data_IF_655102248618
#
_entry.id   IF_655102248618
#
_cell.length_a   1.000
_cell.length_b   1.000
_cell.length_c   1.000
_cell.angle_alpha   90.00
_cell.angle_beta   90.00
_cell.angle_gamma   90.00
#
_symmetry.space_group_name_H-M   'P 1'
#
loop_
_entity.id
_entity.type
_entity.pdbx_description
1 polymer ?
#
# COMPACT_ATOMS: atom_id res chain seq x y z
N UNK A 1 -43.19 58.30 25.90
CA UNK A 1 -42.23 57.15 26.29
C UNK A 1 -41.87 55.52 25.73
N UNK A 2 -41.59 56.01 24.45
CA UNK A 2 -41.79 54.55 23.96
C UNK A 2 -40.28 53.83 23.61
N UNK A 3 -40.52 52.62 24.52
CA UNK A 3 -39.44 51.67 24.76
C UNK A 3 -39.20 50.69 23.14
N UNK A 4 -38.16 51.00 22.81
CA UNK A 4 -37.74 50.09 21.70
C UNK A 4 -37.36 48.89 21.95
N UNK A 5 -37.78 47.47 22.21
CA UNK A 5 -37.16 46.48 22.26
C UNK A 5 -36.24 46.04 21.18
N UNK A 6 -34.51 46.27 21.03
CA UNK A 6 -34.05 46.22 20.38
C UNK A 6 -34.05 43.91 20.41
N UNK A 7 -34.24 43.28 19.04
CA UNK A 7 -34.48 41.88 19.00
C UNK A 7 -33.22 41.64 18.03
N UNK A 8 -32.10 41.30 19.58
CA UNK A 8 -30.68 40.83 18.69
C UNK A 8 -31.10 39.16 18.61
N UNK A 9 -31.12 39.39 16.72
CA UNK A 9 -31.00 37.60 16.54
C UNK A 9 -29.83 37.07 16.25
N UNK A 10 -29.53 36.12 16.68
CA UNK A 10 -28.10 35.53 17.03
C UNK A 10 -28.09 34.28 15.26
N UNK A 11 -26.84 34.78 14.78
CA UNK A 11 -27.39 33.30 13.36
C UNK A 11 -26.44 32.74 14.05
N UNK A 12 -26.80 31.77 14.33
CA UNK A 12 -25.87 30.31 14.63
C UNK A 12 -24.81 30.21 13.31
N UNK A 13 -24.14 30.78 13.02
CA UNK A 13 -23.18 29.62 12.12
C UNK A 13 -22.87 27.65 12.73
N UNK A 14 -23.88 27.09 11.80
CA UNK A 14 -23.64 25.86 11.63
C UNK A 14 -22.19 25.29 11.05
N UNK A 15 -20.98 25.36 11.65
CA UNK A 15 -19.47 24.79 10.90
C UNK A 15 -19.71 23.45 10.90
N UNK A 16 -20.24 23.05 9.51
CA UNK A 16 -20.21 21.70 8.77
C UNK A 16 -18.81 21.53 8.87
N UNK A 17 -18.18 20.79 10.01
CA UNK A 17 -16.88 19.91 9.47
C UNK A 17 -17.00 19.21 7.98
N UNK A 18 -17.10 19.62 6.78
CA UNK A 18 -16.61 18.46 5.95
C UNK A 18 -15.19 17.86 6.11
N UNK A 19 -15.95 16.60 6.77
CA UNK A 19 -14.25 15.73 6.92
C UNK A 19 -14.49 15.01 5.40
N UNK A 20 -13.60 15.03 4.82
CA UNK A 20 -13.14 15.08 3.06
C UNK A 20 -12.83 13.46 3.59
N UNK A 21 -13.92 12.62 3.35
CA UNK A 21 -13.38 11.24 3.04
C UNK A 21 -13.03 10.94 1.93
N UNK A 22 -11.85 10.48 2.37
CA UNK A 22 -10.47 10.10 0.85
C UNK A 22 -11.32 8.82 0.72
N UNK A 23 -11.11 7.82 -0.34
CA UNK A 23 -11.81 6.76 -0.69
C UNK A 23 -11.86 5.92 -0.02
N UNK A 24 -12.55 4.45 0.68
CA UNK A 24 -12.56 3.51 1.31
C UNK A 24 -11.53 2.72 0.41
N UNK A 25 -10.12 2.27 1.64
CA UNK A 25 -9.10 1.06 1.23
C UNK A 25 -9.24 0.23 1.98
N UNK A 26 -9.84 -1.07 1.47
CA UNK A 26 -9.69 -2.36 2.21
C UNK A 26 -8.88 -3.20 1.90
N UNK A 27 -7.85 -3.50 2.08
CA UNK A 27 -6.89 -4.72 1.79
C UNK A 27 -7.37 -6.07 3.01
N UNK A 28 -7.22 -7.23 2.28
CA UNK A 28 -7.11 -8.43 2.42
C UNK A 28 -5.87 -9.33 2.29
N UNK A 29 -5.71 -9.86 3.09
CA UNK A 29 -4.39 -10.83 3.05
C UNK A 29 -4.68 -12.52 3.30
N UNK A 30 -4.71 -13.08 1.86
CA UNK A 30 -5.22 -14.48 1.68
C UNK A 30 -4.34 -15.68 1.46
N UNK A 31 -4.30 -16.69 2.68
CA UNK A 31 -3.16 -17.99 2.33
C UNK A 31 -1.82 -17.03 2.60
N UNK A 32 -1.17 -16.52 3.61
CA UNK A 32 0.02 -15.97 3.71
C UNK A 32 1.28 -16.59 3.61
N UNK A 33 0.45 -18.17 4.38
CA UNK A 33 1.87 -19.22 4.72
C UNK A 33 1.97 -19.38 2.85
N UNK A 34 0.92 -19.35 2.16
CA UNK A 34 1.20 -19.71 0.52
C UNK A 34 2.49 -18.95 -0.02
N UNK A 35 2.50 -17.44 0.36
CA UNK A 35 3.14 -17.11 -0.11
C UNK A 35 4.81 -16.93 -0.86
N UNK A 36 5.58 -16.41 -1.62
CA UNK A 36 6.23 -17.17 -2.67
C UNK A 36 7.79 -16.57 -1.66
N UNK A 37 7.94 -15.24 -1.44
CA UNK A 37 9.02 -15.08 -0.67
C UNK A 37 8.71 -13.89 0.68
N UNK A 38 8.45 -14.34 1.69
CA UNK A 38 8.33 -12.93 2.72
C UNK A 38 8.88 -13.78 4.32
N UNK A 39 10.33 -14.57 3.72
CA UNK A 39 10.94 -15.09 4.82
C UNK A 39 11.25 -14.31 5.68
N UNK A 40 11.80 -13.98 7.27
CA UNK A 40 12.44 -13.36 8.17
C UNK A 40 13.62 -13.77 8.30
N UNK A 41 14.77 -12.42 8.12
CA UNK A 41 16.09 -12.79 8.64
C UNK A 41 16.27 -12.16 10.28
N UNK A 42 16.52 -13.39 10.75
CA UNK A 42 17.48 -12.70 12.01
C UNK A 42 15.55 -12.23 13.14
N UNK A 43 14.74 -12.66 12.51
CA UNK A 43 13.41 -11.71 12.94
C UNK A 43 12.77 -13.05 13.12
N UNK A 44 11.24 -12.78 14.28
CA UNK A 44 10.54 -13.87 14.33
C UNK A 44 9.53 -13.52 13.24
N UNK A 45 8.93 -14.92 12.16
CA UNK A 45 8.54 -14.96 11.19
C UNK A 45 6.89 -14.00 10.95
N UNK A 46 6.51 -14.63 12.49
CA UNK A 46 4.82 -13.70 12.20
C UNK A 46 5.28 -11.87 12.50
N UNK A 47 6.06 -11.55 13.13
CA UNK A 47 6.47 -10.31 12.95
C UNK A 47 6.59 -9.71 11.93
N UNK A 48 7.54 -10.18 11.43
CA UNK A 48 8.40 -9.81 9.76
C UNK A 48 7.36 -9.94 9.27
N UNK A 49 6.04 -11.36 8.80
CA UNK A 49 4.82 -10.86 8.07
C UNK A 49 3.99 -9.58 8.17
N UNK A 50 3.82 -9.64 10.02
CA UNK A 50 3.18 -8.19 10.14
C UNK A 50 3.63 -6.85 9.83
N UNK A 51 4.74 -6.95 9.83
CA UNK A 51 5.54 -5.22 9.28
C UNK A 51 5.44 -5.60 7.86
N UNK A 52 5.68 -6.56 6.84
CA UNK A 52 5.56 -6.26 5.43
C UNK A 52 4.01 -5.98 5.36
N UNK A 53 2.89 -7.11 6.05
CA UNK A 53 1.47 -6.86 5.23
C UNK A 53 1.22 -5.67 5.96
N UNK A 54 1.54 -4.42 6.75
CA UNK A 54 1.17 -3.28 7.27
C UNK A 54 1.58 -2.66 6.99
N UNK A 55 3.21 -2.49 6.57
CA UNK A 55 3.57 -1.85 5.57
C UNK A 55 2.95 -1.41 4.10
N UNK A 56 2.58 -2.05 3.52
CA UNK A 56 2.24 -2.17 2.08
C UNK A 56 0.82 -1.51 2.11
N UNK A 57 -0.41 -2.66 3.39
CA UNK A 57 -1.49 -1.98 3.33
C UNK A 57 -2.01 -0.79 3.55
N UNK A 58 -0.89 0.18 4.52
CA UNK A 58 -0.77 1.72 4.29
C UNK A 58 -0.37 2.33 3.31
N UNK A 59 0.24 1.78 2.64
CA UNK A 59 0.99 2.27 1.34
C UNK A 59 -0.77 2.21 0.25
N UNK A 60 -1.17 0.98 0.31
CA UNK A 60 -2.66 1.35 -0.68
C UNK A 60 -3.42 2.63 -0.39
N UNK A 61 -3.31 2.23 0.99
CA UNK A 61 -4.64 3.50 1.83
C UNK A 61 -3.95 4.98 1.10
N UNK A 62 -2.59 4.90 1.42
CA UNK A 62 -1.52 6.43 0.70
C UNK A 62 -2.37 6.53 -0.65
N UNK A 63 -2.44 5.49 -1.46
CA UNK A 63 -2.59 5.18 -2.92
C UNK A 63 -3.83 5.55 -3.27
N UNK A 64 -5.23 5.00 -2.34
CA UNK A 64 -6.11 5.02 -2.44
C UNK A 64 -6.73 6.63 -2.20
N UNK A 65 -6.18 7.13 -1.55
CA UNK A 65 -6.29 8.52 -0.99
C UNK A 65 -6.12 9.71 -2.25
N UNK A 66 -5.38 9.26 -2.96
CA UNK A 66 -5.86 9.62 -4.35
C UNK A 66 -7.03 9.54 -5.30
N UNK A 67 -7.87 8.87 -5.22
CA UNK A 67 -8.92 8.83 -5.98
C UNK A 67 -10.20 9.51 -5.51
N UNK A 68 -11.05 9.76 -5.91
CA UNK A 68 -12.27 10.33 -5.68
C UNK A 68 -13.16 10.04 -4.40
N UNK A 69 -13.08 10.87 -3.31
CA UNK A 69 -13.83 10.76 -1.70
C UNK A 69 -15.41 9.55 -2.40
N UNK A 70 -15.85 9.03 -1.10
CA UNK A 70 -16.78 8.31 -1.07
C UNK A 70 -16.85 7.07 -2.22
N UNK A 71 -15.55 6.88 -3.25
CA UNK A 71 -15.41 5.16 -3.95
C UNK A 71 -14.45 4.64 -2.76
N UNK A 72 -14.49 3.39 -3.46
CA UNK A 72 -14.01 2.04 -2.89
C UNK A 72 -13.39 1.19 -3.27
N UNK A 73 -12.22 1.11 -2.88
CA UNK A 73 -10.63 0.20 -3.51
C UNK A 73 -10.64 -1.07 -2.60
N UNK A 74 -11.51 -2.25 -2.95
CA UNK A 74 -11.18 -3.89 -2.15
C UNK A 74 -9.66 -4.19 -2.89
N UNK A 75 -8.66 -4.69 -2.37
CA UNK A 75 -7.85 -5.09 -2.89
C UNK A 75 -7.43 -6.76 -1.80
N UNK A 76 -7.68 -8.06 -2.71
CA UNK A 76 -7.13 -9.50 -2.09
C UNK A 76 -5.74 -9.23 -2.75
N UNK A 77 -5.08 -9.67 -1.65
CA UNK A 77 -3.16 -10.11 -1.88
C UNK A 77 -3.79 -11.38 -2.22
N UNK A 78 -2.84 -12.03 -3.08
CA UNK A 78 -2.82 -13.53 -3.13
C UNK A 78 -1.37 -14.35 -3.07
N UNK A 79 -0.63 -13.73 -3.42
CA UNK A 79 1.16 -13.93 -3.26
C UNK A 79 1.59 -12.86 -3.13
N UNK A 80 3.39 -12.87 -2.88
CA UNK A 80 3.92 -11.84 -2.78
C UNK A 80 5.68 -12.44 -2.58
N UNK A 81 6.30 -11.96 -3.20
CA UNK A 81 7.85 -12.27 -3.22
C UNK A 81 8.19 -10.80 -2.97
N UNK A 82 8.99 -11.01 -1.96
CA UNK A 82 9.93 -9.31 -1.80
C UNK A 82 11.39 -9.30 -2.40
N UNK A 83 11.83 -8.10 -2.80
CA UNK A 83 12.93 -8.20 -3.39
C UNK A 83 14.11 -8.62 -2.84
N UNK A 84 14.73 -9.46 -2.98
CA UNK A 84 15.82 -10.10 -2.95
C UNK A 84 15.89 -11.40 -2.41
N UNK A 85 16.74 -12.18 -1.96
CA UNK A 85 16.77 -13.47 -1.60
C UNK A 85 17.63 -14.01 -0.15
N UNK A 86 17.03 -15.33 0.41
CA UNK A 86 17.68 -14.99 1.81
C UNK A 86 18.80 -16.02 1.43
N UNK A 87 20.20 -16.09 2.23
CA UNK A 87 21.21 -16.46 1.80
C UNK A 87 21.98 -17.06 3.50
N UNK A 88 22.35 -18.19 3.81
CA UNK A 88 23.02 -18.36 4.74
C UNK A 88 24.77 -17.12 4.66
N UNK A 89 24.91 -17.04 5.93
CA UNK A 89 26.02 -16.32 5.90
C UNK A 89 27.61 -17.36 6.33
N UNK A 90 28.12 -17.39 5.27
CA UNK A 90 29.34 -17.72 5.75
C UNK A 90 30.51 -17.22 6.54
N UNK A 91 31.23 -18.21 8.01
CA UNK A 91 31.90 -17.22 9.12
C UNK A 91 31.42 -18.34 10.38
N UNK A 92 32.81 -17.13 11.22
CA UNK A 92 32.62 -17.55 12.46
C UNK A 92 30.32 -17.41 13.13
N UNK A 93 29.75 -16.35 12.26
CA UNK A 93 28.84 -16.76 12.67
C UNK A 93 27.71 -17.70 11.61
N UNK A 94 28.14 -18.65 11.58
CA UNK A 94 27.44 -19.58 10.66
C UNK A 94 26.22 -20.28 10.92
N UNK A 95 25.33 -19.74 11.37
CA UNK A 95 23.69 -19.87 11.88
C UNK A 95 22.80 -18.55 11.49
N UNK A 96 23.42 -17.48 10.94
CA UNK A 96 22.62 -16.04 10.49
C UNK A 96 22.42 -16.05 9.13
N UNK A 97 21.64 -15.63 8.59
CA UNK A 97 21.49 -15.22 7.27
C UNK A 97 20.70 -14.07 7.16
N UNK A 98 20.87 -13.61 6.04
CA UNK A 98 20.99 -12.53 4.85
C UNK A 98 19.99 -12.36 3.89
N UNK A 99 19.23 -11.00 4.05
CA UNK A 99 18.62 -10.42 2.47
C UNK A 99 19.49 -10.08 1.59
N UNK A 100 20.25 -10.82 0.22
CA UNK A 100 20.52 -10.22 -0.77
C UNK A 100 19.81 -9.22 -1.60
N UNK A 101 20.06 -8.61 -2.12
CA UNK A 101 19.02 -7.48 -3.21
C UNK A 101 20.29 -8.01 -4.37
N UNK A 102 19.84 -9.01 -5.34
CA UNK A 102 20.81 -8.72 -6.53
C UNK A 102 19.91 -8.43 -7.52
N UNK A 103 20.00 -8.24 -8.96
CA UNK A 103 19.69 -8.27 -10.30
C UNK A 103 19.04 -9.76 -10.85
N UNK A 104 19.06 -10.37 -9.99
CA UNK A 104 17.80 -11.87 -9.98
C UNK A 104 16.46 -11.75 -9.42
N UNK A 105 16.49 -11.28 -7.95
CA UNK A 105 15.77 -11.68 -7.66
C UNK A 105 14.78 -10.37 -7.32
N UNK A 106 13.68 -9.97 -7.96
CA UNK A 106 13.01 -9.49 -8.45
C UNK A 106 11.57 -9.37 -7.70
N UNK A 107 10.92 -8.10 -7.43
CA UNK A 107 9.79 -8.26 -6.55
C UNK A 107 8.45 -8.64 -7.51
N UNK A 108 7.85 -9.46 -6.82
CA UNK A 108 6.73 -9.66 -7.50
C UNK A 108 5.34 -9.66 -6.70
N UNK A 109 3.96 -9.14 -7.26
CA UNK A 109 2.93 -9.65 -6.13
C UNK A 109 1.99 -10.09 -7.01
N UNK A 110 0.81 -10.93 -6.63
CA UNK A 110 -0.42 -11.22 -7.03
C UNK A 110 -1.50 -10.70 -6.37
N UNK A 111 -2.65 -10.63 -6.77
CA UNK A 111 -3.96 -9.09 -5.87
C UNK A 111 -4.74 -9.63 -6.91
N UNK A 112 -6.17 -9.77 -6.73
CA UNK A 112 -7.77 -9.25 -6.99
C UNK A 112 -7.85 -7.68 -6.55
N UNK A 113 -8.80 -7.08 -7.47
CA UNK A 113 -9.14 -5.75 -6.75
C UNK A 113 -10.67 -5.66 -7.47
N UNK A 114 -11.45 -4.52 -6.98
CA UNK A 114 -12.68 -4.53 -7.55
C UNK A 114 -12.69 -2.56 -7.02
N UNK A 115 -13.16 -1.57 -7.44
CA UNK A 115 -12.92 -0.72 -7.73
C UNK A 115 -14.35 -0.10 -7.99
N UNK A 116 -14.83 0.47 -6.96
CA UNK A 116 -16.69 0.92 -7.13
C UNK A 116 -16.77 2.43 -6.65
N UNK A 117 -17.91 2.90 -7.65
CA UNK A 117 -18.31 4.36 -7.10
C UNK A 117 -19.00 4.35 -5.93
N UNK A 118 -19.12 5.60 -5.48
CA UNK A 118 -20.37 6.10 -4.30
C UNK A 118 -21.85 5.22 -4.54
N UNK A 119 -22.19 4.99 -5.28
CA UNK A 119 -23.43 4.56 -5.17
C UNK A 119 -22.98 2.72 -5.24
N UNK A 120 -21.91 2.34 -5.44
CA UNK A 120 -21.70 0.60 -5.31
C UNK A 120 -21.59 0.33 -6.50
N UNK A 121 -21.72 1.30 -7.65
CA UNK A 121 -21.40 0.46 -8.68
C UNK A 121 -20.29 0.21 -9.35
N UNK A 122 -19.47 -1.07 -10.08
CA UNK A 122 -18.50 -1.96 -10.25
C UNK A 122 -17.57 -0.35 -11.38
N UNK A 123 -16.74 0.04 -11.26
CA UNK A 123 -15.92 0.80 -12.68
C UNK A 123 -14.79 0.25 -12.99
N UNK A 124 -13.77 -0.69 -12.05
CA UNK A 124 -13.07 -1.38 -12.88
C UNK A 124 -12.87 -2.69 -11.78
N UNK A 125 -12.36 -3.56 -12.34
CA UNK A 125 -12.36 -5.23 -11.21
C UNK A 125 -11.12 -5.82 -12.10
N UNK A 126 -10.27 -6.55 -11.40
CA UNK A 126 -9.54 -7.67 -11.97
C UNK A 126 -9.57 -8.98 -11.02
N UNK A 127 -9.82 -10.06 -11.26
CA UNK A 127 -9.68 -11.27 -10.57
C UNK A 127 -8.26 -11.76 -10.45
N UNK A 128 -7.22 -11.48 -11.51
CA UNK A 128 -5.67 -11.57 -11.17
C UNK A 128 -4.80 -10.83 -11.73
N UNK A 129 -4.37 -10.04 -11.00
CA UNK A 129 -3.45 -9.13 -11.54
C UNK A 129 -2.30 -9.39 -11.13
N UNK A 130 -1.23 -9.49 -12.03
CA UNK A 130 0.25 -10.10 -11.58
C UNK A 130 1.14 -8.70 -11.91
N UNK A 131 1.77 -8.18 -10.80
CA UNK A 131 3.21 -7.45 -11.02
C UNK A 131 4.63 -7.74 -10.37
N UNK A 132 5.21 -7.79 -11.77
CA UNK A 132 6.84 -8.15 -11.33
C UNK A 132 7.43 -6.99 -11.91
N UNK A 133 8.54 -6.80 -11.19
CA UNK A 133 9.64 -5.32 -11.93
C UNK A 133 10.58 -6.27 -12.11
N UNK A 134 10.88 -5.89 -13.41
CA UNK A 134 12.40 -6.85 -13.82
C UNK A 134 13.61 -5.71 -13.92
N UNK A 135 13.28 -4.32 -13.37
CA UNK A 135 13.98 -3.25 -13.97
C UNK A 135 14.35 -2.79 -12.45
N UNK A 136 14.03 -3.78 -11.34
CA UNK A 136 14.31 -2.78 -10.26
C UNK A 136 15.91 -2.09 -9.53
N UNK A 137 16.63 -2.99 -10.68
CA UNK A 137 17.81 -2.81 -10.02
C UNK A 137 18.82 -1.65 -10.59
N UNK A 138 18.27 -0.23 -11.02
CA UNK A 138 19.37 0.80 -10.87
C UNK A 138 19.72 1.33 -10.06
N UNK A 139 21.08 1.41 -10.30
CA UNK A 139 22.04 2.21 -9.44
C UNK A 139 21.29 3.53 -7.91
N UNK A 140 20.48 3.92 -8.56
CA UNK A 140 19.35 4.80 -7.80
C UNK A 140 18.35 4.30 -6.57
N UNK A 141 17.63 3.03 -7.19
CA UNK A 141 17.01 2.31 -6.10
C UNK A 141 18.32 1.58 -5.06
N UNK A 142 19.12 0.74 -5.49
CA UNK A 142 19.90 0.31 -4.26
C UNK A 142 20.62 1.33 -3.63
N UNK A 143 20.59 2.66 -3.83
CA UNK A 143 20.69 3.78 -2.99
C UNK A 143 19.18 4.12 -1.71
N UNK A 144 18.28 4.18 -2.16
CA UNK A 144 17.06 4.45 -1.58
C UNK A 144 17.28 3.42 -0.55
N UNK A 145 17.39 1.71 -0.68
CA UNK A 145 17.08 0.62 0.40
C UNK A 145 18.43 1.21 1.04
N UNK A 146 19.76 1.14 0.63
CA UNK A 146 21.41 1.48 1.39
C UNK A 146 20.75 2.30 2.59
N UNK A 147 20.16 3.35 2.39
CA UNK A 147 19.80 4.33 3.23
C UNK A 147 18.89 4.06 4.20
N UNK A 148 18.82 2.60 4.71
CA UNK A 148 17.62 1.98 5.04
C UNK A 148 16.42 3.37 5.80
N UNK A 149 15.75 4.04 4.70
CA UNK A 149 14.52 4.66 4.71
C UNK A 149 13.14 3.89 4.36
N UNK A 150 13.55 3.15 3.53
CA UNK A 150 12.17 2.15 3.33
C UNK A 150 12.79 0.93 3.21
N UNK A 151 12.49 0.00 3.59
CA UNK A 151 12.62 -1.51 3.49
C UNK A 151 11.65 -2.47 2.29
N UNK A 152 10.46 -1.34 2.07
CA UNK A 152 9.49 -1.60 1.26
C UNK A 152 9.33 -0.88 -0.30
N UNK A 153 10.87 -0.35 -0.25
CA UNK A 153 11.05 0.82 -1.62
C UNK A 153 10.32 -0.25 -2.81
N UNK A 154 10.67 -1.03 -3.66
CA UNK A 154 10.37 -1.69 -4.61
C UNK A 154 9.22 -2.38 -4.38
N UNK A 155 8.26 -2.85 -4.13
CA UNK A 155 6.93 -3.57 -3.57
C UNK A 155 6.84 -2.06 -3.75
N UNK A 156 6.12 -1.09 -3.15
CA UNK A 156 5.54 -0.24 -3.05
C UNK A 156 5.78 0.78 -4.53
N UNK A 157 6.91 0.98 -5.45
CA UNK A 157 7.20 1.30 -6.40
C UNK A 157 6.46 -0.03 -7.57
N UNK A 158 6.45 -0.85 -7.41
CA UNK A 158 5.59 -2.01 -8.40
C UNK A 158 3.90 -0.95 -7.90
N UNK A 159 3.67 -1.18 -7.09
CA UNK A 159 2.27 -0.64 -6.92
C UNK A 159 2.15 0.90 -7.08
N UNK A 160 3.05 1.62 -7.15
CA UNK A 160 2.81 2.87 -7.81
C UNK A 160 2.87 2.74 -9.06
N UNK A 161 3.37 2.14 -9.78
CA UNK A 161 3.61 1.99 -11.36
C UNK A 161 2.07 1.44 -11.67
N UNK A 162 1.73 0.44 -11.05
CA UNK A 162 0.33 -0.59 -11.12
C UNK A 162 -0.82 0.87 -11.29
N UNK A 163 -0.80 1.26 -9.88
CA UNK A 163 -2.30 1.93 -9.61
C UNK A 163 -2.50 3.51 -10.55
N UNK A 164 -1.26 3.90 -10.85
CA UNK A 164 -1.13 5.25 -12.18
C UNK A 164 -1.65 5.00 -13.17
N UNK A 165 -1.04 3.60 -13.51
CA UNK A 165 -1.43 3.43 -15.27
C UNK A 165 -2.87 2.81 -15.29
N UNK A 166 -3.21 2.07 -14.35
CA UNK A 166 -4.73 1.76 -13.70
C UNK A 166 -5.92 2.65 -13.52
N UNK A 167 -5.63 3.69 -12.69
CA UNK A 167 -6.45 4.52 -12.05
C UNK A 167 -6.13 6.21 -12.68
N UNK A 168 -5.33 6.55 -14.23
CA UNK A 168 -4.91 7.32 -14.57
C UNK A 168 -6.11 8.42 -15.19
N UNK A 169 -7.43 7.99 -15.50
CA UNK A 169 -8.39 8.44 -15.43
C UNK A 169 -9.45 8.97 -14.32
N UNK A 170 -8.88 8.20 -13.05
CA UNK A 170 -9.46 8.69 -12.41
C UNK A 170 -8.86 9.72 -10.70
N UNK A 171 -8.37 9.68 -11.04
CA UNK A 171 -6.80 10.56 -10.05
C UNK A 171 -6.99 11.70 -11.05
N UNK A 172 -7.18 13.02 -9.83
CA UNK A 172 -7.94 14.39 -9.93
C UNK A 172 -5.65 14.74 -9.38
#
# INVERSE_FOLDING_TARGET
MKNITMLTVAVAAALFSVNALAAEVKVEWKDVDSYRDIEAVNDIQSRFEKQIMDGLTEHWKALGAKLPDDHKLTVTMTDLDIAGRVEPTYGSAASSHMRILDDISYPAMSFAFTYTDANGNVIAEDADVRLKDMGANSGTMRSAVRSGRDALFYEKRLMDGWFDKQFKASIN
#
